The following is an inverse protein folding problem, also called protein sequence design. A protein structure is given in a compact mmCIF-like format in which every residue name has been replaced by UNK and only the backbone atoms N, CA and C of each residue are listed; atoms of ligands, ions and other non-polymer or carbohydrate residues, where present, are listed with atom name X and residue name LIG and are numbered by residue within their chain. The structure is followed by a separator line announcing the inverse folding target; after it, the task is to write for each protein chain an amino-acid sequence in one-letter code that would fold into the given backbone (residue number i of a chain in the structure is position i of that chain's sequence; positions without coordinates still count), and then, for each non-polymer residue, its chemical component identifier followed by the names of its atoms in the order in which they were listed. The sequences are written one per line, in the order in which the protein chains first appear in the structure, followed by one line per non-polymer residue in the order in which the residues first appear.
data_IF_099832458911
#
_entry.id   IF_099832458911
#
_cell.length_a   1.000
_cell.length_b   1.000
_cell.length_c   1.000
_cell.angle_alpha   90.00
_cell.angle_beta   90.00
_cell.angle_gamma   90.00
#
_symmetry.space_group_name_H-M   'P 1'
#
loop_
_entity.id
_entity.type
_entity.pdbx_description
1 polymer ?
#
# COMPACT_ATOMS: atom_id res chain seq x y z
N UNK A 1 -6.26 -30.69 -45.25
CA UNK A 1 -6.08 -29.24 -44.63
C UNK A 1 -6.78 -28.51 -43.62
N UNK A 2 -7.06 -28.07 -42.89
CA UNK A 2 -7.62 -27.35 -41.84
C UNK A 2 -7.12 -26.00 -41.26
N UNK A 3 -6.85 -24.81 -41.64
CA UNK A 3 -6.55 -23.40 -41.33
C UNK A 3 -7.43 -23.63 -39.81
N UNK A 4 -6.55 -23.66 -38.97
CA UNK A 4 -7.29 -23.04 -37.93
C UNK A 4 -6.56 -22.29 -37.85
N UNK A 5 -7.63 -20.65 -38.16
CA UNK A 5 -6.84 -19.15 -37.45
C UNK A 5 -7.18 -19.48 -36.52
N UNK A 6 -5.84 -19.20 -35.21
CA UNK A 6 -6.02 -19.09 -33.79
C UNK A 6 -6.11 -17.40 -34.13
N UNK A 7 -7.29 -16.98 -33.98
CA UNK A 7 -7.55 -15.40 -33.53
C UNK A 7 -7.37 -15.26 -32.05
N UNK A 8 -6.08 -14.67 -32.28
CA UNK A 8 -5.89 -14.39 -30.88
C UNK A 8 -6.66 -13.79 -29.67
N UNK A 9 -7.32 -14.04 -28.97
CA UNK A 9 -8.06 -14.72 -27.82
C UNK A 9 -7.91 -13.67 -27.13
N UNK A 10 -8.98 -12.62 -27.20
CA UNK A 10 -8.98 -11.25 -26.28
C UNK A 10 -8.77 -12.28 -24.61
N UNK A 11 -8.20 -11.90 -23.86
CA UNK A 11 -7.50 -12.15 -22.47
C UNK A 11 -8.80 -11.93 -21.29
N UNK A 12 -9.69 -10.52 -21.55
CA UNK A 12 -10.69 -10.17 -20.71
C UNK A 12 -11.84 -10.96 -21.49
N UNK A 13 -12.82 -11.63 -20.71
CA UNK A 13 -14.33 -12.17 -21.36
C UNK A 13 -15.04 -11.15 -20.88
N UNK A 14 -15.69 -10.55 -21.48
CA UNK A 14 -16.98 -9.82 -20.83
C UNK A 14 -18.28 -9.96 -21.39
N UNK A 15 -19.31 -10.41 -20.39
CA UNK A 15 -20.61 -10.55 -20.69
C UNK A 15 -21.44 -9.81 -19.96
N UNK A 16 -22.35 -9.37 -20.65
CA UNK A 16 -23.72 -8.31 -21.05
C UNK A 16 -24.76 -9.31 -19.99
N UNK A 17 -25.34 -8.84 -18.89
CA UNK A 17 -26.45 -9.07 -17.97
C UNK A 17 -26.92 -8.41 -17.99
N UNK A 18 -28.24 -8.56 -18.21
CA UNK A 18 -29.30 -7.62 -17.85
C UNK A 18 -30.53 -7.80 -16.52
N UNK A 19 -30.61 -6.98 -15.62
CA UNK A 19 -31.37 -7.18 -13.96
C UNK A 19 -32.37 -7.36 -14.31
N UNK A 20 -33.27 -8.31 -13.27
CA UNK A 20 -34.56 -7.72 -13.74
C UNK A 20 -35.24 -6.53 -13.55
N UNK A 21 -34.67 -5.31 -13.21
CA UNK A 21 -35.38 -3.89 -13.33
C UNK A 21 -34.88 -3.31 -15.09
N UNK A 22 -34.22 -4.46 -15.65
CA UNK A 22 -34.09 -4.21 -17.34
C UNK A 22 -32.58 -2.92 -17.10
N UNK A 23 -31.82 -3.07 -16.20
CA UNK A 23 -30.76 -2.34 -16.45
C UNK A 23 -29.41 -3.20 -16.84
N UNK A 24 -28.78 -2.57 -17.61
CA UNK A 24 -27.86 -3.79 -18.19
C UNK A 24 -26.51 -3.35 -17.02
N UNK A 25 -25.94 -4.52 -17.28
CA UNK A 25 -24.52 -4.76 -16.33
C UNK A 25 -24.04 -5.47 -17.04
N UNK A 26 -22.49 -5.13 -17.26
CA UNK A 26 -21.17 -5.99 -17.81
C UNK A 26 -20.01 -6.68 -17.01
N UNK A 27 -19.95 -8.06 -17.07
CA UNK A 27 -18.85 -8.47 -15.92
C UNK A 27 -18.13 -8.65 -16.58
N UNK A 28 -17.57 -8.30 -16.32
CA UNK A 28 -15.49 -8.56 -16.85
C UNK A 28 -14.68 -9.86 -16.19
N UNK A 29 -14.08 -10.97 -16.65
CA UNK A 29 -13.43 -11.61 -16.09
C UNK A 29 -11.86 -11.89 -16.99
N UNK A 30 -10.97 -12.26 -16.28
CA UNK A 30 -9.31 -11.75 -16.84
C UNK A 30 -8.70 -12.97 -16.56
N UNK A 31 -8.57 -14.26 -17.09
CA UNK A 31 -7.72 -14.83 -16.90
C UNK A 31 -6.23 -15.34 -17.38
N UNK A 32 -5.51 -15.15 -17.00
CA UNK A 32 -4.14 -15.84 -17.47
C UNK A 32 -3.58 -17.02 -16.66
N UNK A 33 -2.98 -17.61 -17.75
CA UNK A 33 -2.33 -19.13 -17.09
C UNK A 33 -1.31 -18.74 -16.22
N UNK A 34 -1.37 -19.21 -14.84
CA UNK A 34 -0.31 -18.74 -13.90
C UNK A 34 -0.43 -17.54 -13.11
N UNK A 35 -1.47 -16.65 -13.56
CA UNK A 35 -1.65 -15.73 -12.74
C UNK A 35 -2.97 -15.19 -11.64
N UNK A 36 -3.17 -14.99 -11.00
CA UNK A 36 -4.52 -14.60 -10.71
C UNK A 36 -5.77 -14.19 -11.27
N UNK A 37 -6.87 -14.77 -11.06
CA UNK A 37 -8.09 -14.21 -11.93
C UNK A 37 -8.84 -13.31 -11.13
N UNK A 38 -8.79 -11.88 -12.47
CA UNK A 38 -9.51 -10.93 -12.15
C UNK A 38 -10.97 -10.33 -12.39
N UNK A 39 -11.87 -10.08 -11.78
CA UNK A 39 -13.15 -10.04 -12.13
C UNK A 39 -13.83 -8.49 -11.66
N UNK A 40 -14.57 -8.14 -12.54
CA UNK A 40 -15.33 -7.01 -12.12
C UNK A 40 -16.83 -6.86 -12.40
N UNK A 41 -17.63 -6.08 -12.29
CA UNK A 41 -18.67 -5.47 -12.59
C UNK A 41 -18.83 -4.40 -12.78
N UNK A 42 -19.29 -3.72 -14.01
CA UNK A 42 -19.33 -2.89 -14.63
C UNK A 42 -21.15 -2.33 -15.13
N UNK A 43 -21.23 -1.14 -15.07
CA UNK A 43 -22.94 -0.71 -15.25
C UNK A 43 -22.86 -0.02 -17.05
N UNK A 44 -21.32 0.15 -17.50
CA UNK A 44 -21.34 0.92 -18.85
C UNK A 44 -19.84 -0.01 -19.54
N UNK A 45 -20.47 -0.08 -20.64
CA UNK A 45 -19.83 -1.05 -21.71
C UNK A 45 -17.99 -0.68 -21.79
N UNK A 46 -18.16 0.70 -22.03
CA UNK A 46 -16.58 1.61 -21.72
C UNK A 46 -16.29 1.59 -20.71
N UNK A 47 -16.28 1.37 -19.68
CA UNK A 47 -15.66 1.16 -18.33
C UNK A 47 -15.37 0.13 -18.29
N UNK A 48 -15.60 -1.24 -18.39
CA UNK A 48 -15.61 -2.52 -18.70
C UNK A 48 -14.26 -2.47 -19.47
N UNK A 49 -14.57 -2.09 -20.73
CA UNK A 49 -13.44 -2.16 -21.44
C UNK A 49 -11.90 -1.31 -21.30
N UNK A 50 -12.08 -0.38 -20.61
CA UNK A 50 -10.97 0.45 -19.73
C UNK A 50 -10.46 -0.15 -18.75
N UNK A 51 -11.26 -0.79 -17.86
CA UNK A 51 -10.57 -1.44 -16.85
C UNK A 51 -10.03 -2.98 -17.14
N UNK A 52 -10.67 -3.53 -18.28
CA UNK A 52 -10.24 -4.95 -18.81
C UNK A 52 -8.78 -4.46 -19.37
N UNK A 53 -8.59 -3.45 -20.14
CA UNK A 53 -7.46 -3.15 -20.61
C UNK A 53 -5.91 -3.02 -19.36
N UNK A 54 -6.45 -2.17 -18.69
CA UNK A 54 -5.39 -1.52 -17.31
C UNK A 54 -5.34 -2.92 -16.23
N UNK A 55 -6.14 -3.82 -16.50
CA UNK A 55 -6.36 -4.82 -15.93
C UNK A 55 -5.40 -5.80 -16.06
N UNK A 56 -5.42 -6.33 -17.14
CA UNK A 56 -4.55 -7.49 -18.02
C UNK A 56 -3.24 -6.82 -18.56
N UNK A 57 -3.21 -5.54 -18.21
CA UNK A 57 -1.32 -4.75 -18.54
C UNK A 57 -0.85 -5.21 -16.88
N UNK A 58 -1.62 -5.13 -15.84
CA UNK A 58 -1.40 -4.65 -14.14
C UNK A 58 -0.70 -6.51 -14.13
N UNK A 59 -1.67 -7.64 -14.82
CA UNK A 59 -1.53 -9.09 -14.24
C UNK A 59 -0.27 -9.64 -15.26
N UNK A 60 0.11 -8.96 -16.49
CA UNK A 60 0.84 -9.28 -16.96
C UNK A 60 2.50 -8.71 -16.07
N UNK A 61 2.30 -7.62 -16.09
CA UNK A 61 3.23 -6.53 -15.23
C UNK A 61 3.19 -7.58 -13.64
N UNK A 62 2.61 -8.44 -13.31
CA UNK A 62 2.97 -8.93 -12.13
C UNK A 62 2.06 -8.17 -11.03
N UNK A 63 1.79 -6.76 -11.42
CA UNK A 63 1.26 -5.50 -10.57
C UNK A 63 -0.44 -5.48 -9.83
N UNK A 64 -0.96 -6.84 -10.47
CA UNK A 64 -2.21 -6.69 -10.09
C UNK A 64 -2.48 -7.46 -8.62
N UNK A 65 -1.45 -8.26 -8.45
CA UNK A 65 -1.62 -9.29 -7.25
C UNK A 65 -1.21 -7.88 -6.00
N UNK A 66 -0.45 -7.41 -6.02
CA UNK A 66 0.63 -6.63 -4.68
C UNK A 66 -0.95 -5.21 -4.93
N UNK A 67 -0.88 -4.57 -6.09
CA UNK A 67 -2.56 -3.76 -5.78
C UNK A 67 -3.53 -4.52 -5.12
N UNK A 68 -4.33 -5.57 -5.52
CA UNK A 68 -5.25 -6.16 -5.11
C UNK A 68 -4.96 -6.39 -3.57
N UNK A 69 -3.47 -6.79 -3.22
CA UNK A 69 -3.36 -7.32 -1.78
C UNK A 69 -3.09 -6.12 -0.88
N UNK A 70 -2.40 -4.57 -1.64
CA UNK A 70 -2.70 -3.42 -0.52
C UNK A 70 -4.01 -2.91 -0.40
N UNK A 71 -5.49 -3.09 -1.27
CA UNK A 71 -6.41 -3.01 -0.85
C UNK A 71 -7.15 -3.80 0.49
N UNK A 72 -6.63 -4.82 0.54
CA UNK A 72 -6.76 -5.84 2.03
C UNK A 72 -6.64 -5.55 3.49
N UNK A 73 -5.12 -5.11 3.27
CA UNK A 73 -4.54 -4.46 4.27
C UNK A 73 -4.47 -3.17 4.55
N UNK A 74 -4.67 -2.64 5.86
CA UNK A 74 -4.60 -1.40 6.88
C UNK A 74 -3.22 -1.23 6.70
N UNK A 75 -2.53 0.10 7.80
CA UNK A 75 -1.38 0.41 8.49
C UNK A 75 -1.61 0.00 9.52
N UNK A 76 -2.88 -0.43 10.13
CA UNK A 76 -2.73 -1.32 11.26
C UNK A 76 -2.13 -2.94 11.39
N UNK A 77 -2.94 -3.46 10.27
CA UNK A 77 -2.57 -4.82 10.20
C UNK A 77 -0.70 -4.98 9.74
N UNK A 78 -0.47 -3.64 8.64
CA UNK A 78 0.95 -3.66 8.55
C UNK A 78 1.50 -3.61 10.16
N UNK A 79 1.46 -2.45 11.10
CA UNK A 79 1.92 -2.31 12.08
C UNK A 79 1.80 -3.53 12.66
N UNK A 80 0.66 -3.94 13.47
CA UNK A 80 0.65 -5.08 14.00
C UNK A 80 1.44 -6.42 13.64
N UNK A 81 1.55 -6.65 12.33
CA UNK A 81 2.43 -8.05 11.72
C UNK A 81 3.53 -7.79 12.06
N UNK A 82 3.94 -6.28 11.63
CA UNK A 82 5.69 -6.57 11.87
C UNK A 82 5.74 -6.17 13.35
N UNK A 83 5.26 -5.82 14.27
CA UNK A 83 5.09 -5.97 16.02
C UNK A 83 5.35 -7.59 16.32
N UNK A 84 4.69 -7.95 15.86
CA UNK A 84 4.65 -9.32 16.21
C UNK A 84 5.57 -10.67 15.68
N UNK A 85 6.01 -10.29 14.03
CA UNK A 85 6.56 -11.26 13.33
C UNK A 85 8.20 -10.30 13.09
N UNK A 86 8.30 -9.70 13.45
CA UNK A 86 9.79 -8.67 12.74
C UNK A 86 10.26 -8.39 14.23
N UNK A 87 9.92 -7.69 15.05
CA UNK A 87 10.24 -7.03 16.01
C UNK A 87 10.73 -7.84 17.21
N UNK A 88 10.65 -9.00 17.53
CA UNK A 88 11.34 -9.93 18.33
C UNK A 88 12.69 -10.16 17.94
N UNK A 89 12.59 -10.22 16.83
CA UNK A 89 13.96 -10.27 16.47
C UNK A 89 15.27 -9.28 16.15
N UNK A 90 15.05 -8.11 17.30
CA UNK A 90 15.42 -7.00 16.90
C UNK A 90 15.13 -5.91 18.59
N UNK A 91 16.09 -7.44 19.26
CA UNK A 91 15.55 -6.59 20.76
C UNK A 91 16.19 -5.28 21.51
N UNK A 92 17.12 -4.70 20.84
CA UNK A 92 17.59 -3.31 21.45
C UNK A 92 16.67 -2.49 20.99
N UNK A 93 15.66 -2.57 19.80
CA UNK A 93 15.68 -1.36 19.51
C UNK A 93 13.82 -1.33 19.31
N UNK A 94 13.22 -2.65 19.86
CA UNK A 94 11.86 -3.25 19.75
C UNK A 94 11.21 -2.43 20.91
N UNK A 95 11.31 -2.28 21.75
CA UNK A 95 10.68 -0.84 22.72
C UNK A 95 10.35 0.05 22.22
N UNK A 96 11.43 1.18 21.50
CA UNK A 96 11.02 2.00 20.88
C UNK A 96 10.58 1.99 19.50
N UNK A 97 11.08 1.13 18.99
CA UNK A 97 9.80 1.13 17.06
C UNK A 97 8.32 1.04 18.22
N UNK A 98 8.17 -0.04 18.87
CA UNK A 98 6.42 -0.09 18.80
C UNK A 98 5.91 1.03 19.61
N UNK A 99 6.34 1.49 20.04
CA UNK A 99 5.88 3.16 20.26
C UNK A 99 5.81 3.96 19.58
N UNK A 100 6.78 4.01 18.49
CA UNK A 100 6.76 4.47 17.38
C UNK A 100 5.80 4.23 16.67
N UNK A 101 5.81 2.77 15.94
CA UNK A 101 4.46 2.31 14.47
C UNK A 101 3.10 2.20 16.02
N UNK A 102 3.23 2.23 17.22
CA UNK A 102 1.70 2.31 17.90
C UNK A 102 0.91 4.12 17.76
N UNK A 103 1.93 4.54 17.51
CA UNK A 103 1.48 6.33 17.32
C UNK A 103 1.01 6.54 15.87
N UNK A 104 2.00 5.80 14.83
CA UNK A 104 1.23 5.41 13.61
C UNK A 104 -0.28 4.72 13.47
N UNK A 105 -0.23 4.09 13.87
CA UNK A 105 -1.61 3.18 14.17
C UNK A 105 -2.57 4.15 14.72
N UNK A 106 -2.30 4.58 15.62
CA UNK A 106 -3.41 5.36 16.18
C UNK A 106 -3.58 6.84 15.54
N UNK A 107 -3.06 7.15 14.05
CA UNK A 107 -3.14 8.48 13.65
C UNK A 107 -3.50 7.78 12.36
N UNK A 108 -3.51 6.99 11.54
CA UNK A 108 -3.57 6.56 10.13
C UNK A 108 -4.21 5.28 10.47
N UNK A 109 -3.97 4.32 11.13
CA UNK A 109 -4.02 3.13 11.85
C UNK A 109 -5.16 2.18 10.24
N UNK A 110 -6.64 3.11 10.48
CA UNK A 110 -7.27 2.63 9.31
C UNK A 110 -7.35 2.82 7.65
N UNK A 111 -7.12 3.25 7.24
CA UNK A 111 -5.98 4.01 6.34
C UNK A 111 -5.44 2.47 5.19
N UNK A 112 -5.72 2.15 4.24
CA UNK A 112 -5.67 1.14 3.22
C UNK A 112 -4.28 1.26 2.74
N UNK A 113 -3.29 0.42 2.72
CA UNK A 113 -2.15 0.65 2.71
C UNK A 113 -2.48 0.76 0.73
N UNK A 114 -3.36 0.69 0.36
CA UNK A 114 -4.01 1.64 -1.66
C UNK A 114 -3.34 2.82 -1.45
N UNK A 115 -4.11 3.01 -0.43
CA UNK A 115 -4.44 5.24 -0.58
C UNK A 115 -3.60 5.70 0.87
N UNK A 116 -2.65 4.89 1.10
CA UNK A 116 -1.02 5.39 1.70
C UNK A 116 -0.65 6.19 0.72
N UNK A 117 -0.50 7.73 1.08
CA UNK A 117 0.28 8.29 0.11
C UNK A 117 1.49 9.04 0.41
N UNK A 118 2.35 9.75 -0.05
CA UNK A 118 3.77 10.47 0.64
C UNK A 118 3.06 11.48 1.07
N UNK A 119 1.90 12.68 0.75
CA UNK A 119 1.14 13.76 1.25
C UNK A 119 0.64 13.67 2.87
N UNK A 120 -0.18 12.08 2.60
CA UNK A 120 -0.55 11.95 4.29
C UNK A 120 0.15 11.46 5.11
N UNK A 121 1.05 11.26 5.00
CA UNK A 121 2.28 10.85 5.95
C UNK A 121 2.66 12.45 6.31
N UNK A 122 3.17 13.09 4.94
CA UNK A 122 3.96 14.71 5.25
C UNK A 122 2.81 15.16 6.72
N UNK A 123 1.78 15.03 5.94
CA UNK A 123 0.62 15.97 7.41
C UNK A 123 1.04 15.31 8.70
N UNK A 124 1.03 13.78 8.58
CA UNK A 124 1.11 13.32 10.06
C UNK A 124 2.71 13.27 10.82
N UNK A 125 3.66 13.99 9.76
CA UNK A 125 4.66 13.80 10.12
C UNK A 125 4.50 15.72 10.84
N UNK A 126 4.18 16.51 10.16
CA UNK A 126 4.23 17.63 10.72
C UNK A 126 2.89 18.12 12.01
N UNK A 127 1.97 17.66 12.03
CA UNK A 127 1.43 17.20 13.73
C UNK A 127 2.46 16.65 14.36
N UNK A 128 2.56 15.61 14.29
CA UNK A 128 3.86 14.85 15.36
C UNK A 128 5.57 15.84 15.51
N UNK A 129 5.19 17.06 14.45
CA UNK A 129 6.77 18.37 15.00
C UNK A 129 6.25 18.98 15.78
N UNK A 130 4.41 19.28 15.66
CA UNK A 130 4.43 20.25 17.01
C UNK A 130 4.08 19.32 17.82
N UNK A 131 4.16 18.82 18.29
CA UNK A 131 3.80 18.06 19.63
C UNK A 131 4.32 18.08 20.75
N UNK A 132 3.86 18.77 22.12
CA UNK A 132 4.60 19.23 23.37
C UNK A 132 4.75 17.99 23.61
N UNK A 133 5.97 17.41 24.52
CA UNK A 133 6.02 16.02 25.28
C UNK A 133 6.21 16.30 26.62
N UNK A 134 5.92 15.71 27.70
CA UNK A 134 5.12 15.76 28.78
C UNK A 134 6.31 16.74 29.72
N UNK A 135 7.58 16.76 29.01
CA UNK A 135 8.64 18.20 29.40
C UNK A 135 8.45 19.47 28.53
N UNK A 136 7.30 19.49 28.72
CA UNK A 136 6.82 20.92 28.16
C UNK A 136 7.80 21.72 27.14
N UNK A 137 8.63 20.61 26.04
CA UNK A 137 8.38 20.77 24.86
C UNK A 137 8.41 20.69 23.42
N UNK A 138 8.60 21.35 22.58
CA UNK A 138 7.97 20.26 21.31
C UNK A 138 9.25 19.00 21.05
N UNK A 139 8.70 18.26 19.87
CA UNK A 139 9.67 17.01 19.84
C UNK A 139 10.91 17.57 19.07
N UNK A 140 11.76 16.98 19.24
CA UNK A 140 12.82 17.31 18.16
C UNK A 140 12.83 16.56 16.81
N UNK A 141 13.52 17.31 15.93
CA UNK A 141 13.48 16.91 14.57
C UNK A 141 14.05 15.61 14.43
N UNK A 142 14.91 15.19 15.04
CA UNK A 142 15.68 13.96 15.09
C UNK A 142 14.68 12.94 15.88
N UNK A 143 14.02 13.00 17.05
CA UNK A 143 12.89 12.07 17.05
C UNK A 143 11.66 12.35 16.13
N UNK A 144 11.62 13.40 14.94
CA UNK A 144 10.01 13.29 13.92
C UNK A 144 10.68 12.21 13.10
N UNK A 145 12.02 12.54 13.13
CA UNK A 145 12.96 11.68 11.93
C UNK A 145 13.04 10.06 11.71
N UNK A 146 13.15 9.71 13.65
CA UNK A 146 13.10 8.73 14.01
C UNK A 146 11.86 7.56 13.85
N UNK A 147 10.65 8.70 14.30
CA UNK A 147 9.44 8.10 14.05
C UNK A 147 9.00 7.68 12.48
N UNK A 148 9.24 8.66 11.27
CA UNK A 148 9.41 8.56 10.21
C UNK A 148 10.66 7.00 9.42
N UNK A 149 11.27 6.94 10.32
CA UNK A 149 12.57 6.10 9.22
C UNK A 149 11.94 5.03 9.92
N UNK A 150 10.95 4.74 11.52
CA UNK A 150 10.53 3.36 11.86
C UNK A 150 9.43 2.71 10.71
N UNK A 151 8.50 3.56 10.48
CA UNK A 151 7.27 3.68 9.29
C UNK A 151 8.11 3.23 7.86
N UNK A 152 9.24 4.00 7.64
CA UNK A 152 9.94 3.53 6.53
C UNK A 152 10.21 1.86 6.48
N UNK A 153 10.82 1.80 7.74
CA UNK A 153 11.57 0.07 7.28
C UNK A 153 10.47 -0.76 7.76
N UNK A 154 9.23 -0.55 8.22
CA UNK A 154 8.11 -0.67 8.13
C UNK A 154 7.31 -1.77 6.66
N UNK A 155 7.12 -0.62 6.03
CA UNK A 155 6.76 -0.11 4.99
C UNK A 155 7.62 -0.69 4.22
N UNK A 156 8.88 -0.91 3.72
CA UNK A 156 9.85 -1.52 3.08
C UNK A 156 9.87 -3.06 3.44
N UNK A 157 9.03 -3.50 4.42
CA UNK A 157 9.30 -5.23 4.94
C UNK A 157 7.95 -5.47 4.24
N UNK A 158 7.12 -4.48 4.17
CA UNK A 158 5.43 -5.01 3.56
C UNK A 158 5.65 -4.92 2.18
N UNK A 159 6.67 -3.84 1.18
CA UNK A 159 6.72 -4.26 -0.15
C UNK A 159 7.88 -5.81 -0.60
N UNK A 160 9.10 -5.88 0.60
CA UNK A 160 10.20 -6.74 0.33
C UNK A 160 9.75 -7.80 0.49
N UNK A 161 9.04 -8.39 1.40
CA UNK A 161 8.94 -9.76 2.18
C UNK A 161 7.52 -10.14 2.36
N UNK A 162 6.42 -9.16 2.32
CA UNK A 162 4.98 -9.61 2.27
C UNK A 162 4.23 -9.51 0.86
N UNK A 163 5.02 -8.84 -0.46
CA UNK A 163 4.45 -8.29 -1.18
C UNK A 163 2.94 -7.47 -1.18
N UNK A 164 2.65 -6.52 0.19
CA UNK A 164 1.28 -6.43 0.26
C UNK A 164 1.44 -4.79 -0.77
N UNK A 165 2.33 -4.17 -1.12
CA UNK A 165 2.56 -2.91 -1.30
C UNK A 165 3.91 -2.92 -2.26
N UNK A 166 3.57 -1.72 -3.77
CA UNK A 166 4.32 -2.58 -4.78
C UNK A 166 5.42 -1.16 -4.34
N UNK A 167 5.28 -0.27 -3.67
CA UNK A 167 6.81 0.67 -3.53
C UNK A 167 6.27 1.41 -2.29
N UNK A 168 7.73 2.35 -1.68
CA UNK A 168 7.47 2.70 -0.13
C UNK A 168 7.37 4.54 -0.57
N UNK A 169 6.50 5.12 -0.28
CA UNK A 169 5.91 6.39 -0.62
C UNK A 169 6.93 7.27 0.14
N UNK A 170 7.52 6.81 1.07
CA UNK A 170 8.43 7.29 1.84
C UNK A 170 9.87 7.70 1.13
N UNK A 171 10.08 6.92 0.05
CA UNK A 171 11.23 6.79 -0.72
C UNK A 171 12.14 8.16 -1.02
N UNK A 172 11.27 9.21 -1.57
CA UNK A 172 11.86 10.37 -2.19
C UNK A 172 11.70 11.17 -0.91
N UNK A 173 10.91 11.50 0.22
CA UNK A 173 10.64 11.84 1.31
C UNK A 173 12.23 12.16 2.24
N UNK A 174 12.21 13.86 2.44
CA UNK A 174 13.41 14.06 2.81
C UNK A 174 13.22 13.99 4.25
N UNK A 175 14.69 13.70 5.39
CA UNK A 175 14.49 14.23 6.63
C UNK A 175 14.41 15.96 6.97
N UNK A 176 13.46 15.50 7.87
CA UNK A 176 13.96 17.34 8.76
C UNK A 176 15.71 17.11 9.28
N UNK A 177 15.53 18.77 9.14
CA UNK A 177 17.16 19.34 9.29
C UNK A 177 17.21 19.08 10.85
N UNK A 178 18.56 17.89 11.24
CA UNK A 178 18.80 17.93 12.87
C UNK A 178 19.64 19.02 13.37
N UNK A 179 19.88 19.33 14.65
CA UNK A 179 20.56 20.00 15.42
C UNK A 179 22.27 19.74 15.18
N UNK A 180 23.24 20.17 14.75
CA UNK A 180 24.46 19.61 15.42
C UNK A 180 24.64 18.73 16.03
N UNK A 181 25.32 17.76 16.01
CA UNK A 181 25.41 16.67 16.59
C UNK A 181 26.95 17.36 18.43
N UNK A 182 26.29 16.42 19.13
CA UNK A 182 26.91 17.35 20.40
C UNK A 182 28.58 16.60 20.38
N UNK A 183 30.11 17.52 19.96
CA UNK A 183 31.11 17.12 19.81
C UNK A 183 31.55 16.66 21.29
N UNK A 184 31.87 15.63 21.44
CA UNK A 184 32.70 15.32 22.62
C UNK A 184 34.27 14.78 22.21
N UNK A 185 34.71 15.38 23.62
CA UNK A 185 36.32 15.67 23.37
C UNK A 185 37.10 14.40 24.41
#
# INVERSE_FOLDING_TARGET
MVNTHHKRGKLAQIRERIKKNGKKTFFVRIRLKGKPEATASFERLTDARLWAQHTETAIRDGRYATTAEAQKHTVSDLVERYIRDVLPRKPKIQREYALQLKWWEDQIGDVLLSDLSSSLILEQRDLLSEKVTNRKRIISNARVNRYMATLSTTITTAVKEWEWMEDNPLRKVSKLKEPRGRVRY
#
